data_IF_260133742156
#
_entry.id   IF_260133742156
#
_cell.length_a   1.000
_cell.length_b   1.000
_cell.length_c   1.000
_cell.angle_alpha   90.00
_cell.angle_beta   90.00
_cell.angle_gamma   90.00
#
_symmetry.space_group_name_H-M   'P 1'
#
loop_
_entity.id
_entity.type
_entity.pdbx_description
1 polymer ?
#
# COMPACT_ATOMS: atom_id res chain seq x y z
N UNK A 1 -19.79 7.57 -12.19
CA UNK A 1 -18.52 7.32 -11.39
C UNK A 1 -17.87 6.15 -11.59
N UNK A 2 -16.92 5.59 -12.34
CA UNK A 2 -16.38 4.31 -12.54
C UNK A 2 -15.52 4.36 -11.18
N UNK A 3 -15.12 3.30 -10.89
CA UNK A 3 -14.35 3.77 -9.39
C UNK A 3 -13.15 1.97 -9.73
N UNK A 4 -12.26 2.47 -9.87
CA UNK A 4 -10.98 1.66 -10.12
C UNK A 4 -10.78 0.68 -8.78
N UNK A 5 -11.15 -0.55 -8.74
CA UNK A 5 -10.57 -1.53 -7.66
C UNK A 5 -9.37 -2.31 -7.95
N UNK A 6 -8.61 -1.99 -6.83
CA UNK A 6 -7.78 -2.76 -6.14
C UNK A 6 -7.66 -3.94 -5.42
N UNK A 7 -7.25 -4.69 -5.54
CA UNK A 7 -7.10 -6.09 -4.62
C UNK A 7 -5.75 -6.56 -4.43
N UNK A 8 -5.38 -6.53 -3.63
CA UNK A 8 -4.24 -7.02 -3.41
C UNK A 8 -3.17 -6.60 -1.53
N UNK A 9 -1.89 -7.09 -1.16
CA UNK A 9 -1.14 -6.73 -0.16
C UNK A 9 -0.07 -5.73 -0.52
N UNK A 10 -0.38 -4.33 0.58
CA UNK A 10 0.52 -3.63 0.86
C UNK A 10 1.58 -3.67 1.70
N UNK A 11 2.67 -4.02 1.62
CA UNK A 11 3.91 -4.04 2.78
C UNK A 11 4.82 -2.82 2.37
N UNK A 12 4.98 -2.26 4.09
CA UNK A 12 5.70 -1.17 3.85
C UNK A 12 7.25 -1.63 5.47
N UNK A 13 8.24 -0.75 5.16
CA UNK A 13 9.36 -0.75 5.98
C UNK A 13 10.53 0.01 6.10
N UNK A 14 11.10 0.23 6.74
CA UNK A 14 11.88 0.83 6.92
C UNK A 14 13.03 0.26 7.41
N UNK A 15 14.31 1.14 7.25
CA UNK A 15 15.62 0.32 7.16
C UNK A 15 16.69 0.95 7.88
N UNK A 16 17.54 0.69 8.85
CA UNK A 16 18.45 1.03 9.47
C UNK A 16 19.43 2.24 8.52
N UNK A 17 20.03 1.33 7.06
CA UNK A 17 20.59 2.31 6.26
C UNK A 17 19.33 4.09 5.75
N UNK A 18 18.44 4.22 5.90
CA UNK A 18 17.65 5.49 5.99
C UNK A 18 16.69 4.68 4.54
N UNK A 19 17.49 3.92 4.22
CA UNK A 19 16.01 3.46 2.92
C UNK A 19 14.78 3.12 3.53
N UNK A 20 13.22 3.68 2.99
CA UNK A 20 12.18 2.79 3.40
C UNK A 20 11.17 2.72 2.16
N UNK A 21 10.53 1.71 2.36
CA UNK A 21 9.90 0.85 0.60
C UNK A 21 8.50 0.60 1.30
N UNK A 22 7.81 0.81 0.64
CA UNK A 22 6.16 0.76 0.22
C UNK A 22 5.54 0.04 -1.15
N UNK A 23 5.64 -1.75 -0.63
CA UNK A 23 5.70 -2.21 -1.67
C UNK A 23 4.09 -3.28 -2.11
N UNK A 24 3.09 -2.51 -3.22
CA UNK A 24 1.86 -2.99 -3.23
C UNK A 24 2.27 -4.10 -4.39
N UNK A 25 1.29 -5.31 -4.15
CA UNK A 25 1.65 -6.49 -4.72
C UNK A 25 -0.49 -6.75 -4.96
N UNK A 26 -0.31 -6.22 -6.51
CA UNK A 26 -2.11 -6.36 -6.76
C UNK A 26 -2.26 -7.81 -7.50
N UNK A 27 -3.65 -8.39 -6.83
CA UNK A 27 -3.74 -9.76 -7.21
C UNK A 27 -4.90 -9.10 -8.82
N UNK A 28 -5.93 -8.57 -8.62
CA UNK A 28 -6.59 -8.35 -9.29
C UNK A 28 -6.66 -6.26 -9.20
N UNK A 29 -6.54 -5.64 -10.43
CA UNK A 29 -6.37 -4.46 -11.23
C UNK A 29 -7.13 -4.00 -12.21
N UNK A 30 -7.43 -2.73 -12.59
CA UNK A 30 -7.56 -1.89 -14.25
C UNK A 30 -6.28 -2.95 -14.91
N UNK A 31 -5.29 -2.81 -14.16
CA UNK A 31 -4.02 -2.88 -15.29
C UNK A 31 -3.87 -4.74 -15.26
N UNK A 32 -4.88 -5.64 -14.93
CA UNK A 32 -3.78 -6.92 -14.59
C UNK A 32 -3.42 -7.34 -13.03
N UNK A 33 -2.94 -8.05 -12.98
CA UNK A 33 -1.74 -8.69 -11.82
C UNK A 33 -0.86 -7.90 -11.70
N UNK A 34 -0.03 -7.08 -10.90
CA UNK A 34 1.58 -6.05 -11.06
C UNK A 34 1.90 -6.12 -9.76
N UNK A 35 3.04 -5.81 -9.89
CA UNK A 35 3.44 -5.57 -8.24
C UNK A 35 4.77 -3.97 -8.65
N UNK A 36 4.43 -2.93 -7.95
CA UNK A 36 4.98 -1.64 -7.63
C UNK A 36 5.92 -1.59 -6.98
N UNK A 37 6.41 -0.60 -6.22
CA UNK A 37 7.69 -0.27 -5.59
C UNK A 37 7.63 1.28 -5.43
N UNK A 38 6.78 1.89 -4.23
CA UNK A 38 7.97 3.32 -3.66
C UNK A 38 8.91 3.03 -2.70
N UNK A 39 9.89 3.94 -3.21
CA UNK A 39 11.09 3.33 -2.74
C UNK A 39 11.40 4.90 -2.05
N UNK A 40 12.12 5.42 -1.05
CA UNK A 40 13.12 6.63 -0.76
C UNK A 40 13.99 5.81 -0.08
N UNK A 41 14.82 6.85 -0.60
CA UNK A 41 16.73 6.51 -0.19
C UNK A 41 16.78 7.57 0.94
N UNK A 42 17.86 7.16 1.20
CA UNK A 42 18.29 7.66 2.33
C UNK A 42 18.29 9.14 2.65
N UNK A 43 19.17 9.86 1.04
CA UNK A 43 18.98 11.11 0.65
C UNK A 43 17.30 11.81 0.77
N UNK A 44 16.58 11.33 1.18
CA UNK A 44 15.05 11.46 0.93
C UNK A 44 14.67 11.15 -0.51
N UNK A 45 15.14 11.04 -1.58
CA UNK A 45 14.82 10.96 -2.79
C UNK A 45 13.20 10.01 -3.11
N UNK A 46 12.18 9.96 -3.19
CA UNK A 46 11.20 9.22 -3.56
C UNK A 46 11.40 8.87 -4.87
N UNK A 47 11.62 7.57 -5.15
CA UNK A 47 11.84 7.17 -6.71
C UNK A 47 10.60 5.85 -6.75
N UNK A 48 9.67 5.98 -7.81
CA UNK A 48 8.60 5.09 -8.01
C UNK A 48 9.27 3.47 -9.41
N UNK A 49 9.51 2.35 -8.44
CA UNK A 49 9.46 1.49 -9.32
C UNK A 49 8.24 0.77 -9.96
N UNK A 50 7.84 0.97 -11.23
CA UNK A 50 6.86 0.13 -12.09
C UNK A 50 6.60 -0.80 -13.22
N UNK A 51 6.09 -1.40 -13.17
CA UNK A 51 6.53 -2.74 -14.10
C UNK A 51 6.17 -2.19 -16.15
N UNK A 52 5.11 -1.34 -15.56
CA UNK A 52 4.93 -0.71 -16.97
C UNK A 52 4.91 0.98 -17.18
N UNK A 53 4.81 1.06 -18.52
CA UNK A 53 4.79 2.71 -18.34
C UNK A 53 2.81 3.49 -17.84
N UNK A 54 1.92 2.35 -18.31
CA UNK A 54 0.75 3.13 -17.75
C UNK A 54 0.43 2.71 -16.01
N UNK A 55 1.22 1.75 -15.62
CA UNK A 55 0.72 1.67 -13.96
C UNK A 55 1.76 3.11 -13.58
N UNK A 56 2.82 3.42 -14.15
CA UNK A 56 3.59 4.51 -13.58
C UNK A 56 3.24 5.88 -13.63
N UNK A 57 2.39 6.03 -14.76
CA UNK A 57 1.23 6.77 -15.18
C UNK A 57 0.36 6.93 -13.87
N UNK A 58 -0.36 6.06 -13.56
CA UNK A 58 -1.39 5.73 -12.78
C UNK A 58 -0.90 6.07 -11.36
N UNK A 59 0.01 5.73 -10.37
CA UNK A 59 0.32 6.10 -9.56
C UNK A 59 0.74 7.03 -8.93
N UNK A 60 1.90 7.81 -10.26
CA UNK A 60 2.45 9.13 -10.21
C UNK A 60 1.34 10.11 -10.22
N UNK A 61 0.37 9.87 -10.80
CA UNK A 61 -0.78 10.83 -10.49
C UNK A 61 -1.83 10.80 -8.80
N UNK A 62 -1.49 9.57 -8.29
CA UNK A 62 -2.14 9.40 -7.23
C UNK A 62 -0.64 10.26 -6.35
N UNK A 63 0.39 9.84 -5.99
CA UNK A 63 1.43 10.29 -5.61
C UNK A 63 2.52 11.28 -6.01
N UNK A 64 3.39 11.97 -5.33
CA UNK A 64 4.45 13.08 -5.57
C UNK A 64 5.56 11.77 -5.71
N UNK A 65 6.64 11.97 -6.94
CA UNK A 65 7.64 11.20 -7.02
C UNK A 65 8.72 12.00 -7.43
N UNK A 66 10.04 12.28 -7.30
CA UNK A 66 11.17 12.62 -7.44
C UNK A 66 11.46 12.06 -8.62
N UNK A 67 11.54 10.55 -8.71
CA UNK A 67 11.84 9.61 -9.70
C UNK A 67 10.90 8.80 -10.40
N UNK A 68 10.91 8.52 -11.52
CA UNK A 68 10.16 6.90 -11.48
C UNK A 68 10.97 6.25 -12.74
N UNK A 69 10.74 5.12 -12.62
CA UNK A 69 11.65 4.10 -13.39
C UNK A 69 10.04 3.11 -13.75
N UNK A 70 10.52 2.86 -15.43
CA UNK A 70 9.80 1.90 -15.65
C UNK A 70 10.89 0.74 -15.77
N UNK A 71 10.59 -0.38 -14.92
CA UNK A 71 11.77 -2.17 -14.78
C UNK A 71 11.24 -2.99 -14.73
N UNK A 72 11.59 -4.47 -14.84
CA UNK A 72 11.05 -5.61 -14.35
C UNK A 72 10.86 -5.26 -12.58
N UNK A 73 9.41 -5.62 -12.55
CA UNK A 73 9.59 -6.09 -10.92
C UNK A 73 8.85 -7.31 -11.13
N UNK A 74 9.47 -8.24 -9.98
CA UNK A 74 9.33 -9.61 -10.20
C UNK A 74 9.22 -9.51 -8.56
N UNK A 75 7.80 -11.19 -8.19
CA UNK A 75 8.15 -11.60 -6.80
C UNK A 75 6.35 -10.42 -6.29
N UNK A 76 5.93 -10.89 -5.70
CA UNK A 76 5.09 -9.93 -4.50
C UNK A 76 4.56 -10.93 -3.14
N UNK A 77 3.34 -11.20 -2.77
CA UNK A 77 2.91 -11.42 -1.74
C UNK A 77 2.58 -12.63 -1.57
N UNK A 78 2.99 -13.36 -0.66
CA UNK A 78 3.14 -15.14 -0.64
C UNK A 78 2.12 -15.44 0.41
N UNK A 79 1.20 -14.66 1.32
CA UNK A 79 0.44 -14.93 2.28
C UNK A 79 1.02 -14.82 3.96
N UNK A 80 2.71 -14.81 4.07
CA UNK A 80 3.12 -14.98 4.71
C UNK A 80 5.07 -14.04 4.80
N UNK A 81 5.06 -13.63 3.60
CA UNK A 81 5.94 -12.69 3.15
C UNK A 81 5.96 -12.08 1.54
N UNK A 82 6.36 -10.77 1.95
CA UNK A 82 6.46 -9.47 0.53
C UNK A 82 7.91 -10.05 -0.31
N UNK A 83 8.39 -10.54 -0.98
CA UNK A 83 9.93 -10.28 -1.49
C UNK A 83 9.86 -10.15 -3.29
N UNK A 84 10.48 -9.01 -3.38
CA UNK A 84 10.59 -8.29 -4.55
C UNK A 84 11.51 -7.86 -4.78
N UNK A 85 11.89 -7.91 -6.25
CA UNK A 85 12.75 -7.09 -7.00
C UNK A 85 12.57 -6.60 -7.78
N UNK A 86 13.61 -4.72 -8.00
CA UNK A 86 13.62 -3.82 -9.11
C UNK A 86 14.27 -3.08 -9.13
N UNK A 87 14.60 -2.68 -10.09
CA UNK A 87 15.48 -1.36 -10.56
C UNK A 87 16.35 -1.54 -9.20
N UNK A 88 17.29 -2.71 -9.24
CA UNK A 88 19.00 -3.21 -8.29
C UNK A 88 18.35 -3.19 -6.94
N UNK A 89 16.69 -2.82 -6.20
CA UNK A 89 16.62 -2.91 -4.94
C UNK A 89 15.75 -4.76 -4.70
N UNK A 90 16.55 -4.86 -3.98
CA UNK A 90 15.72 -6.36 -3.24
C UNK A 90 15.98 -6.31 -2.18
N UNK A 91 14.66 -6.63 -2.12
CA UNK A 91 13.39 -6.40 -0.52
C UNK A 91 12.92 -7.42 0.06
N UNK A 92 12.89 -8.32 0.94
CA UNK A 92 12.08 -9.27 1.62
C UNK A 92 11.35 -8.95 3.10
N UNK A 93 9.94 -8.83 2.96
CA UNK A 93 9.69 -8.37 4.60
C UNK A 93 8.69 -9.65 5.18
N UNK A 94 8.90 -9.89 6.41
CA UNK A 94 8.25 -11.09 6.62
C UNK A 94 6.74 -10.21 7.32
N UNK A 95 5.62 -10.94 7.59
CA UNK A 95 4.54 -11.10 8.50
C UNK A 95 4.97 -11.28 9.72
N UNK A 96 5.00 -10.18 10.31
CA UNK A 96 4.74 -10.36 12.04
C UNK A 96 3.55 -11.50 12.44
N UNK A 97 4.24 -12.41 13.55
CA UNK A 97 2.88 -12.89 13.75
C UNK A 97 2.00 -12.00 14.25
N UNK A 98 0.43 -12.66 14.25
CA UNK A 98 -1.06 -11.97 13.82
C UNK A 98 -1.18 -11.78 15.70
N UNK A 99 -0.85 -10.62 16.06
CA UNK A 99 -1.51 -10.13 17.64
C UNK A 99 -3.15 -10.52 17.72
N UNK A 100 -3.82 -10.42 19.23
CA UNK A 100 -5.33 -11.05 18.60
C UNK A 100 -6.09 -9.48 18.17
N UNK A 101 -5.08 -8.82 18.16
CA UNK A 101 -5.75 -7.46 17.77
C UNK A 101 -6.26 -7.75 15.87
N UNK A 102 -5.47 -8.43 15.65
CA UNK A 102 -5.33 -8.12 13.71
C UNK A 102 -6.66 -9.37 13.62
N UNK A 103 -7.20 -10.58 14.37
CA UNK A 103 -7.93 -10.84 14.82
C UNK A 103 -9.35 -10.30 14.61
N UNK A 104 -9.53 -9.67 15.46
CA UNK A 104 -10.68 -8.44 15.55
C UNK A 104 -10.89 -7.58 14.36
N UNK A 105 -9.67 -7.28 13.28
CA UNK A 105 -10.28 -7.13 11.94
C UNK A 105 -10.79 -7.96 11.21
N UNK A 106 -9.88 -8.92 11.04
CA UNK A 106 -9.80 -10.32 10.45
C UNK A 106 -11.57 -10.86 10.43
N UNK A 107 -11.97 -10.91 11.40
CA UNK A 107 -13.20 -11.66 11.73
C UNK A 107 -14.57 -10.68 10.26
N UNK A 108 -14.36 -9.60 10.17
CA UNK A 108 -15.60 -8.29 9.63
C UNK A 108 -15.87 -9.15 8.01
N UNK A 109 -16.95 -9.54 7.68
CA UNK A 109 -17.76 -9.81 6.27
C UNK A 109 -16.97 -9.13 5.54
N UNK A 110 -16.64 -9.90 4.29
CA UNK A 110 -16.28 -9.44 2.45
C UNK A 110 -17.13 -8.29 2.24
N UNK A 111 -17.59 -8.60 2.45
CA UNK A 111 -19.28 -7.59 2.34
C UNK A 111 -19.79 -5.83 2.20
N UNK A 112 -18.78 -5.90 3.90
CA UNK A 112 -18.99 -4.67 4.14
C UNK A 112 -17.87 -3.83 4.22
N UNK A 113 -16.63 -4.47 3.54
CA UNK A 113 -14.99 -3.85 3.14
C UNK A 113 -15.44 -3.26 1.68
N UNK A 114 -16.29 -3.54 1.36
CA UNK A 114 -16.30 -3.39 -0.25
C UNK A 114 -16.80 -2.05 -0.16
N UNK A 115 -17.40 -1.30 0.80
CA UNK A 115 -18.51 -0.33 0.85
C UNK A 115 -17.51 0.81 1.46
N UNK A 116 -17.71 2.22 0.62
CA UNK A 116 -17.01 3.48 0.91
C UNK A 116 -17.74 4.46 2.40
N UNK A 117 -18.94 3.72 2.45
CA UNK A 117 -19.25 4.62 3.88
C UNK A 117 -19.04 4.04 4.72
N UNK A 118 -18.77 2.14 4.88
CA UNK A 118 -17.81 1.77 5.90
C UNK A 118 -16.65 1.74 6.44
N UNK A 119 -15.66 2.10 5.14
CA UNK A 119 -14.58 2.73 5.20
C UNK A 119 -14.30 4.10 6.21
N UNK A 120 -15.28 4.81 5.90
CA UNK A 120 -15.34 6.17 5.87
C UNK A 120 -15.55 6.19 7.70
N UNK A 121 -16.60 5.17 8.33
CA UNK A 121 -17.23 5.19 9.94
C UNK A 121 -16.20 3.96 10.35
N UNK A 122 -15.01 3.26 9.58
CA UNK A 122 -13.76 3.33 10.58
C UNK A 122 -13.06 4.19 10.61
N UNK A 123 -12.76 4.60 9.69
CA UNK A 123 -11.53 6.08 9.88
C UNK A 123 -12.57 6.76 10.71
N UNK A 124 -13.06 6.80 11.17
CA UNK A 124 -13.87 8.03 11.79
C UNK A 124 -13.98 7.35 13.39
N UNK A 125 -13.77 5.89 13.61
CA UNK A 125 -14.34 5.11 14.74
C UNK A 125 -13.28 4.66 15.39
N UNK A 126 -12.05 4.40 14.51
CA UNK A 126 -11.10 3.87 15.12
C UNK A 126 -9.30 4.84 15.10
N UNK A 127 -9.81 6.57 14.89
CA UNK A 127 -9.34 7.19 15.22
C UNK A 127 -8.90 7.43 16.48
N UNK A 128 -9.34 7.45 18.01
CA UNK A 128 -8.79 7.51 19.31
C UNK A 128 -8.36 5.91 19.70
N UNK A 129 -8.54 5.22 18.68
CA UNK A 129 -8.06 3.85 19.21
C UNK A 129 -6.57 2.82 18.59
N UNK A 130 -6.29 3.51 16.71
CA UNK A 130 -5.35 2.73 16.15
C UNK A 130 -4.42 3.79 16.45
N UNK A 131 -4.47 4.97 17.00
CA UNK A 131 -3.11 5.35 17.05
C UNK A 131 -2.21 5.45 18.25
N UNK A 132 -3.21 4.66 19.36
CA UNK A 132 -2.69 4.77 21.06
C UNK A 132 -2.02 3.22 20.65
N UNK A 133 -2.31 2.25 20.06
CA UNK A 133 -2.86 0.73 20.11
C UNK A 133 -1.60 -0.01 18.79
N UNK A 134 -1.34 0.79 18.03
CA UNK A 134 -0.88 -0.47 16.97
C UNK A 134 0.28 0.33 16.40
N UNK A 135 0.96 1.44 17.31
CA UNK A 135 2.48 1.76 16.87
C UNK A 135 2.19 2.45 15.16
N UNK A 136 1.15 2.44 14.88
CA UNK A 136 0.86 3.18 13.30
C UNK A 136 0.92 4.59 13.12
N UNK A 137 2.09 4.49 12.11
CA UNK A 137 2.51 6.31 11.87
C UNK A 137 1.19 7.14 12.27
N UNK A 138 1.66 8.31 13.13
CA UNK A 138 0.52 8.95 12.98
C UNK A 138 0.11 9.76 11.93
N UNK A 139 -0.76 9.71 11.49
CA UNK A 139 -1.68 10.16 10.00
C UNK A 139 -2.16 9.35 9.18
N UNK A 140 -1.80 8.14 9.14
CA UNK A 140 -2.91 6.93 8.39
C UNK A 140 -4.22 7.45 8.15
N UNK A 141 -4.66 8.03 7.00
CA UNK A 141 -6.22 7.81 6.84
C UNK A 141 -6.33 6.45 5.72
N UNK A 142 -7.92 6.07 6.24
CA UNK A 142 -8.12 4.79 5.48
C UNK A 142 -9.05 5.32 4.07
N UNK A 143 -9.48 6.48 4.09
CA UNK A 143 -10.31 7.46 2.88
C UNK A 143 -9.57 8.81 2.85
N UNK A 144 -9.25 9.04 1.75
CA UNK A 144 -8.99 10.63 1.69
C UNK A 144 -9.33 10.37 0.17
N UNK A 145 -8.57 12.15 -0.01
CA UNK A 145 -8.30 12.64 -1.66
C UNK A 145 -6.90 12.64 -1.87
N UNK A 146 -6.68 11.97 -2.65
CA UNK A 146 -5.43 11.94 -3.15
C UNK A 146 -4.76 13.94 -4.19
N UNK A 147 -3.82 14.17 -3.51
CA UNK A 147 -3.50 15.11 -4.50
C UNK A 147 -4.18 14.87 -6.07
N UNK A 148 -4.36 14.57 -6.89
CA UNK A 148 -4.68 14.44 -8.18
C UNK A 148 -6.36 14.39 -8.30
N UNK A 149 -6.51 14.36 -7.02
CA UNK A 149 -8.59 14.86 -6.66
C UNK A 149 -9.16 13.46 -6.60
N UNK A 150 -8.56 12.29 -6.90
CA UNK A 150 -9.18 10.85 -6.46
C UNK A 150 -9.63 10.47 -4.68
N UNK A 151 -10.97 9.71 -4.92
CA UNK A 151 -11.24 9.60 -3.63
C UNK A 151 -11.05 8.23 -3.65
N UNK A 152 -9.82 7.95 -2.27
CA UNK A 152 -9.42 6.68 -2.26
C UNK A 152 -9.83 6.28 -0.49
N UNK A 153 -9.96 4.60 -1.10
CA UNK A 153 -10.79 4.10 0.67
C UNK A 153 -9.96 2.56 0.44
N UNK A 154 -9.44 2.91 1.61
CA UNK A 154 -8.84 1.07 1.94
C UNK A 154 -8.99 0.51 3.33
N UNK A 155 -9.46 -0.77 2.56
CA UNK A 155 -9.84 -2.03 3.47
C UNK A 155 -9.08 -3.01 3.75
N UNK A 156 -9.10 -3.68 4.79
CA UNK A 156 -8.28 -5.07 5.49
C UNK A 156 -9.25 -6.28 5.26
#
# INVERSE_FOLDING_TARGET
MSRDLFEGCIAGGGFASGDAVVVGAWRTSPFGMFVDVMWRRPNGERVLLAPAPAIARYVAALYRFDRVEVTGVTGGWDGASMAVEAGGLRVRLLAGSRGAQSWLFASRPRVLRRRPWWVQIEDRLARPFIGRVIGGAQGVRAAGIAPGGQHEYYSV
#
